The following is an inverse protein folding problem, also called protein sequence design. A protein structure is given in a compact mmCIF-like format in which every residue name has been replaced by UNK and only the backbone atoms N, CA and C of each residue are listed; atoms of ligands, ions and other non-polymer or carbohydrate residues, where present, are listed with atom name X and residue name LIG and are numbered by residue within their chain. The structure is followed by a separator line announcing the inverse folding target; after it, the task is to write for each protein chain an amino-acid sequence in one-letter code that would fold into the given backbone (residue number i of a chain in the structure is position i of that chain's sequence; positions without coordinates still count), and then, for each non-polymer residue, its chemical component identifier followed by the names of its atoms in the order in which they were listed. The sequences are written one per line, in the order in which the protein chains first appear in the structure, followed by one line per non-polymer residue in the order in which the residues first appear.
data_IF_518997087158
#
_entry.id   IF_518997087158
#
_cell.length_a   1.000
_cell.length_b   1.000
_cell.length_c   1.000
_cell.angle_alpha   90.00
_cell.angle_beta   90.00
_cell.angle_gamma   90.00
#
_symmetry.space_group_name_H-M   'P 1'
#
loop_
_entity.id
_entity.type
_entity.pdbx_description
1 polymer ?
#
# COMPACT_ATOMS: atom_id res chain seq x y z
N UNK A 1 -0.58 -10.86 -8.57
CA UNK A 1 -0.38 -10.34 -7.97
C UNK A 1 -1.09 -10.45 -6.29
N UNK A 2 -0.30 -11.10 -5.61
CA UNK A 2 -1.19 -11.33 -4.46
C UNK A 2 -0.97 -9.86 -3.61
N UNK A 3 -1.22 -9.74 -2.27
CA UNK A 3 -1.65 -8.42 -1.84
C UNK A 3 -0.01 -8.07 -1.12
N UNK A 4 0.88 -9.71 -0.49
CA UNK A 4 1.88 -9.14 -0.11
C UNK A 4 2.86 -8.62 -0.55
N UNK A 5 2.84 -9.04 -2.10
CA UNK A 5 3.57 -8.06 -3.50
C UNK A 5 3.11 -7.21 -3.55
N UNK A 6 2.34 -6.65 -3.63
CA UNK A 6 1.16 -5.63 -3.83
C UNK A 6 2.01 -4.36 -2.73
N UNK A 7 2.18 -4.51 -1.38
CA UNK A 7 2.25 -4.44 -0.53
C UNK A 7 3.64 -3.93 0.03
N UNK A 8 4.66 -5.01 -0.69
CA UNK A 8 5.98 -4.42 -0.52
C UNK A 8 6.70 -3.51 -1.44
N UNK A 9 6.15 -3.74 -2.88
CA UNK A 9 6.14 -2.40 -3.50
C UNK A 9 5.84 -1.34 -3.64
N UNK A 10 4.59 -1.64 -2.29
CA UNK A 10 4.34 0.03 -2.02
C UNK A 10 5.15 0.48 -1.39
N UNK A 11 5.65 0.12 -0.30
CA UNK A 11 6.78 -0.21 0.66
C UNK A 11 8.20 0.42 -0.14
N UNK A 12 8.39 0.25 -1.06
CA UNK A 12 9.50 0.56 -1.85
C UNK A 12 9.14 1.77 -2.32
N UNK A 13 8.25 1.96 -2.41
CA UNK A 13 7.86 3.50 -2.92
C UNK A 13 7.36 4.45 -1.92
N UNK A 14 8.09 3.78 -0.59
CA UNK A 14 7.56 4.67 0.47
C UNK A 14 6.18 4.98 1.21
N UNK A 15 5.65 4.12 0.97
CA UNK A 15 4.01 4.22 0.88
C UNK A 15 4.16 3.13 2.24
N UNK A 16 3.59 3.53 3.31
CA UNK A 16 4.13 2.98 4.32
C UNK A 16 2.97 1.76 5.28
N UNK A 17 2.74 1.12 6.19
CA UNK A 17 2.09 0.09 6.24
C UNK A 17 0.84 0.97 7.12
N UNK A 18 1.04 2.11 7.99
CA UNK A 18 0.20 2.70 8.51
C UNK A 18 -0.64 3.74 7.27
N UNK A 19 -0.30 4.22 6.20
CA UNK A 19 -1.25 4.53 5.12
C UNK A 19 -1.78 3.69 4.36
N UNK A 20 -1.18 2.47 4.23
CA UNK A 20 -2.06 1.47 3.48
C UNK A 20 -3.63 0.93 4.69
N UNK A 21 -3.08 0.90 5.96
CA UNK A 21 -4.04 0.62 6.97
C UNK A 21 -5.21 2.19 6.88
N UNK A 22 -4.69 3.31 7.12
CA UNK A 22 -6.00 4.61 7.07
C UNK A 22 -6.04 4.42 5.49
N UNK A 23 -5.71 4.08 4.20
CA UNK A 23 -6.72 3.94 3.60
C UNK A 23 -7.82 2.70 3.36
N UNK A 24 -7.47 1.97 4.27
CA UNK A 24 -8.92 0.57 4.18
C UNK A 24 -9.59 1.22 5.60
N UNK A 25 -9.10 2.13 6.11
CA UNK A 25 -9.82 2.41 7.85
C UNK A 25 -9.84 1.49 8.98
N UNK A 26 -8.27 0.68 8.72
CA UNK A 26 -8.30 -0.37 9.80
C UNK A 26 -6.80 -0.56 10.50
N UNK A 27 -6.35 -0.77 11.62
CA UNK A 27 -5.12 -1.03 12.45
C UNK A 27 -4.18 -1.29 11.67
N UNK A 28 -2.94 -0.96 11.35
CA UNK A 28 -2.02 -1.75 11.22
C UNK A 28 -1.38 -2.54 11.29
N UNK A 29 -1.81 -3.51 12.63
CA UNK A 29 -1.69 -5.15 13.00
C UNK A 29 -2.47 -6.06 11.71
N UNK A 30 -3.84 -5.35 11.51
CA UNK A 30 -4.53 -5.93 10.50
C UNK A 30 -3.79 -5.91 8.86
N UNK A 31 -3.24 -4.88 8.45
CA UNK A 31 -2.06 -5.25 7.10
C UNK A 31 -1.24 -6.39 7.62
N UNK A 32 -0.56 -6.36 8.46
CA UNK A 32 0.79 -6.90 9.09
C UNK A 32 -0.01 -8.53 9.15
N UNK A 33 -0.97 -8.70 9.49
CA UNK A 33 -1.53 -9.72 9.49
C UNK A 33 -1.89 -10.84 8.40
N UNK A 34 -2.39 -9.99 7.33
CA UNK A 34 -2.33 -10.23 5.80
C UNK A 34 -1.62 -10.51 4.71
N UNK A 35 0.22 -9.52 5.43
CA UNK A 35 1.38 -10.22 4.95
C UNK A 35 1.77 -11.06 5.24
N UNK A 36 1.36 -12.17 6.34
CA UNK A 36 1.90 -12.82 6.89
C UNK A 36 1.90 -14.44 6.20
N UNK A 37 2.54 -15.22 5.43
CA UNK A 37 2.19 -16.86 4.86
C UNK A 37 1.14 -16.92 5.37
N UNK A 38 0.38 -17.45 4.37
CA UNK A 38 -1.07 -18.40 4.49
C UNK A 38 -0.81 -19.64 5.70
N UNK A 39 0.25 -20.39 5.44
CA UNK A 39 0.36 -21.09 6.77
C UNK A 39 -0.14 -20.80 8.03
N UNK A 40 0.26 -19.32 8.12
CA UNK A 40 1.01 -18.86 9.76
C UNK A 40 -0.32 -18.80 10.41
N UNK A 41 -0.97 -19.24 11.83
CA UNK A 41 -1.68 -19.19 12.57
C UNK A 41 -2.14 -17.41 12.65
N UNK A 42 -1.54 -16.95 12.63
CA UNK A 42 -1.42 -15.51 12.71
C UNK A 42 -1.87 -15.00 11.42
N UNK A 43 -2.29 -15.42 10.29
CA UNK A 43 -2.50 -15.14 9.16
C UNK A 43 -4.12 -14.44 8.69
N UNK A 44 -4.61 -13.91 8.81
CA UNK A 44 -6.13 -13.20 8.07
C UNK A 44 -5.99 -13.01 6.60
N UNK A 45 -6.72 -12.78 6.15
CA UNK A 45 -7.60 -12.90 4.80
C UNK A 45 -7.15 -10.65 4.60
N UNK A 46 -6.60 -10.79 3.33
CA UNK A 46 -6.44 -9.13 3.12
C UNK A 46 -8.09 -8.72 3.03
N UNK A 47 -8.00 -7.09 3.51
CA UNK A 47 -9.20 -6.54 3.40
C UNK A 47 -10.38 -6.81 1.58
N UNK A 48 -11.48 -7.45 2.00
CA UNK A 48 -12.22 -6.84 0.67
C UNK A 48 -11.31 -5.41 -0.45
N UNK A 49 -11.87 -6.45 -1.21
CA UNK A 49 -11.58 -4.87 -2.52
C UNK A 49 -9.99 -4.34 -2.69
N UNK A 50 -9.04 -4.82 -2.44
CA UNK A 50 -7.86 -4.73 -1.85
C UNK A 50 -6.59 -4.20 -3.12
N UNK A 51 -6.99 -4.55 -4.44
CA UNK A 51 -6.78 -4.41 -5.07
C UNK A 51 -7.12 -2.78 -5.81
N UNK A 52 -8.40 -2.40 -5.76
CA UNK A 52 -8.38 -1.27 -6.57
C UNK A 52 -8.56 0.65 -4.94
N UNK A 53 -8.37 -0.27 -3.94
CA UNK A 53 -7.34 0.23 -2.77
C UNK A 53 -5.93 0.73 -2.96
N UNK A 54 -5.50 -0.16 -3.40
CA UNK A 54 -4.27 -0.22 -3.69
C UNK A 54 -2.89 0.57 -4.67
N UNK A 55 -4.30 0.09 -5.86
CA UNK A 55 -4.45 0.88 -7.26
C UNK A 55 -4.06 2.37 -7.08
N UNK A 56 -5.33 2.96 -6.03
CA UNK A 56 -5.45 4.23 -5.97
C UNK A 56 -4.33 5.10 -5.37
N UNK A 57 -3.47 4.54 -4.15
CA UNK A 57 -2.40 4.78 -3.36
C UNK A 57 -1.69 4.74 -4.41
N UNK A 58 -1.07 3.99 -5.44
CA UNK A 58 -0.06 3.89 -6.44
C UNK A 58 -0.09 5.02 -7.26
N UNK A 59 -1.32 5.36 -7.41
CA UNK A 59 -1.67 6.37 -8.74
C UNK A 59 -1.32 7.67 -7.62
N UNK A 60 -1.97 8.11 -6.54
CA UNK A 60 -1.86 9.37 -5.92
C UNK A 60 -0.04 9.62 -6.09
N UNK A 61 0.41 8.49 -5.28
CA UNK A 61 1.67 8.64 -5.25
C UNK A 61 2.47 8.80 -6.11
N UNK A 62 2.28 8.31 -7.57
CA UNK A 62 2.84 8.71 -8.89
C UNK A 62 2.77 10.27 -9.19
N UNK A 63 1.51 10.60 -9.08
CA UNK A 63 1.38 12.42 -9.44
C UNK A 63 1.55 13.10 -8.38
N UNK A 64 1.94 12.71 -7.30
CA UNK A 64 2.68 13.68 -6.28
C UNK A 64 4.16 13.85 -6.51
N UNK A 65 4.65 12.51 -7.03
CA UNK A 65 5.99 12.86 -7.92
C UNK A 65 6.00 12.76 -8.20
N UNK A 66 5.48 12.97 -9.63
CA UNK A 66 5.56 13.85 -11.22
C UNK A 66 5.33 15.41 -10.95
N UNK A 67 4.22 15.79 -10.08
CA UNK A 67 4.24 16.90 -10.15
C UNK A 67 5.48 17.64 -9.03
N UNK A 68 5.85 17.19 -8.37
CA UNK A 68 7.64 17.51 -7.76
C UNK A 68 8.57 17.45 -8.57
N UNK A 69 8.84 16.07 -9.69
CA UNK A 69 9.11 16.65 -10.80
C UNK A 69 9.20 17.41 -11.79
N UNK A 70 8.17 18.01 -11.96
CA UNK A 70 7.66 19.33 -12.83
C UNK A 70 7.90 20.58 -12.21
N UNK A 71 7.66 20.57 -10.88
CA UNK A 71 8.49 21.91 -10.55
C UNK A 71 9.68 21.98 -10.25
N UNK A 72 10.71 21.29 -10.36
CA UNK A 72 11.66 21.49 -9.97
C UNK A 72 12.53 21.78 -11.56
N UNK A 73 11.98 20.71 -12.40
CA UNK A 73 12.33 21.29 -14.15
C UNK A 73 11.95 22.58 -14.63
N UNK A 74 11.09 23.46 -13.86
CA UNK A 74 10.77 24.91 -13.84
C UNK A 74 11.47 25.89 -13.43
N UNK A 75 12.52 25.70 -11.85
CA UNK A 75 13.24 26.20 -11.32
C UNK A 75 14.38 26.11 -11.96
#
# INVERSE_FOLDING_TARGET
MDFKTATDRLSAAKITADDIAEAFGVVRNTIARARLDSSSPAYRSPPENWQPVLARLARERSEQLRSLAERLETM
#
